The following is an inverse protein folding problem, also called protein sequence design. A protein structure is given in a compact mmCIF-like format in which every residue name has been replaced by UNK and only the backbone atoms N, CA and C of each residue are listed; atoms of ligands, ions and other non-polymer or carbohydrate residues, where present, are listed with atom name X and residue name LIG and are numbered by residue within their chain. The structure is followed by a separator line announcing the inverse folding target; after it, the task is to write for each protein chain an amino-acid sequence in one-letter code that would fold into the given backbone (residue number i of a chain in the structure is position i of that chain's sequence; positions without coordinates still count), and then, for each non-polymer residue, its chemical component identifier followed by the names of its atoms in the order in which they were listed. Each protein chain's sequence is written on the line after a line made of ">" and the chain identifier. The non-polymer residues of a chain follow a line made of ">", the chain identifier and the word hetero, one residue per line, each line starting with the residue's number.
data_IF_185918626741
#
_entry.id   IF_185918626741
#
_cell.length_a   1.000
_cell.length_b   1.000
_cell.length_c   1.000
_cell.angle_alpha   90.00
_cell.angle_beta   90.00
_cell.angle_gamma   90.00
#
_symmetry.space_group_name_H-M   'P 1'
#
loop_
_entity.id
_entity.type
_entity.pdbx_description
1 polymer ?
#
# COMPACT_ATOMS: atom_id res chain seq x y z
N UNK A 1 23.25 22.04 18.12
CA UNK A 1 21.85 21.85 17.68
C UNK A 1 21.75 21.01 16.71
N UNK A 2 21.39 19.50 16.38
CA UNK A 2 21.51 18.84 15.65
C UNK A 2 20.72 19.35 13.80
N UNK A 3 21.24 18.80 13.09
CA UNK A 3 20.68 19.70 11.31
C UNK A 3 19.14 19.51 11.43
N UNK A 4 18.91 18.18 11.76
CA UNK A 4 17.43 17.93 11.96
C UNK A 4 16.69 19.07 12.38
N UNK A 5 16.67 19.00 13.91
CA UNK A 5 16.39 19.95 14.91
C UNK A 5 16.30 21.57 14.29
N UNK A 6 16.97 22.07 13.54
CA UNK A 6 17.18 23.10 12.84
C UNK A 6 16.10 23.18 11.64
N UNK A 7 16.23 22.04 10.62
CA UNK A 7 15.29 22.48 10.19
C UNK A 7 13.48 21.70 10.08
N UNK A 8 13.73 21.10 11.36
CA UNK A 8 12.34 21.17 11.95
C UNK A 8 11.32 22.25 12.57
N UNK A 9 13.11 23.20 13.14
CA UNK A 9 12.07 24.24 13.64
C UNK A 9 12.24 25.65 12.67
N UNK A 10 12.99 25.59 11.50
CA UNK A 10 12.60 26.14 10.55
C UNK A 10 10.94 25.89 10.06
N UNK A 11 10.62 25.11 9.04
CA UNK A 11 9.63 24.42 8.59
C UNK A 11 7.90 24.87 9.91
N UNK A 12 8.44 24.24 11.15
CA UNK A 12 7.28 25.21 12.45
C UNK A 12 7.14 26.45 12.23
N UNK A 13 8.10 27.03 11.99
CA UNK A 13 8.08 28.73 11.59
C UNK A 13 7.44 29.10 10.60
N UNK A 14 7.60 28.30 9.69
CA UNK A 14 7.14 28.70 8.61
C UNK A 14 5.81 28.80 8.06
N UNK A 15 5.11 27.16 8.66
CA UNK A 15 3.93 26.42 8.67
C UNK A 15 3.36 27.93 9.89
N UNK A 16 3.81 28.14 10.85
CA UNK A 16 2.90 29.41 11.70
C UNK A 16 2.94 30.76 11.26
N UNK A 17 3.63 30.93 10.16
CA UNK A 17 3.46 32.47 10.23
C UNK A 17 3.05 32.59 8.61
N UNK A 18 2.48 31.71 7.39
CA UNK A 18 1.71 31.64 6.83
C UNK A 18 0.40 31.67 6.71
N UNK A 19 -0.53 32.49 6.20
CA UNK A 19 -1.86 32.50 5.64
C UNK A 19 -2.35 31.96 4.74
N UNK A 20 -1.50 31.80 3.61
CA UNK A 20 -1.61 30.88 2.68
C UNK A 20 -2.05 29.41 2.67
N UNK A 21 -3.55 29.97 2.48
CA UNK A 21 -4.12 28.00 2.39
C UNK A 21 -3.67 27.18 1.78
N UNK A 22 -3.42 27.14 0.25
CA UNK A 22 -3.40 26.63 -0.74
C UNK A 22 -1.82 25.85 -0.47
N UNK A 23 -0.97 26.72 -0.03
CA UNK A 23 0.62 26.27 0.42
C UNK A 23 0.24 25.88 1.69
N UNK A 24 -0.84 25.54 2.59
CA UNK A 24 -0.40 24.92 3.75
C UNK A 24 -1.30 23.59 3.29
N UNK A 25 -2.29 23.47 2.34
CA UNK A 25 -2.95 22.35 2.21
C UNK A 25 -1.86 21.43 1.30
N UNK A 26 -0.98 22.20 0.59
CA UNK A 26 0.03 21.04 0.00
C UNK A 26 1.18 20.64 0.27
N UNK A 27 1.57 21.42 1.52
CA UNK A 27 2.45 20.62 2.75
C UNK A 27 1.30 19.85 3.20
N UNK A 28 0.35 19.90 3.82
CA UNK A 28 -0.24 18.52 4.66
C UNK A 28 -0.45 17.65 3.63
N UNK A 29 -0.65 17.73 2.28
CA UNK A 29 -0.73 16.65 1.28
C UNK A 29 0.57 15.51 1.16
N UNK A 30 2.04 16.56 1.37
CA UNK A 30 2.83 15.70 1.12
C UNK A 30 3.57 15.19 2.47
N UNK A 31 3.08 15.83 4.12
CA UNK A 31 3.33 14.99 5.23
C UNK A 31 2.29 13.86 5.18
N UNK A 32 1.10 13.98 4.47
CA UNK A 32 0.13 12.50 4.74
C UNK A 32 0.47 11.67 3.73
N UNK A 33 0.86 12.17 2.30
CA UNK A 33 1.65 11.46 1.74
C UNK A 33 3.09 10.25 1.79
N UNK A 34 3.64 11.61 2.55
CA UNK A 34 5.27 10.76 2.93
C UNK A 34 4.95 9.66 4.55
N UNK A 35 4.09 9.52 5.27
CA UNK A 35 3.42 9.12 6.17
C UNK A 35 2.34 7.79 5.53
N UNK A 36 2.32 7.72 4.56
CA UNK A 36 1.30 6.62 4.04
C UNK A 36 2.60 5.67 3.71
N UNK A 37 2.96 5.27 5.02
CA UNK A 37 3.96 3.58 4.74
C UNK A 37 3.92 3.32 3.31
N UNK A 38 4.63 2.83 2.75
CA UNK A 38 4.29 2.05 1.20
C UNK A 38 4.06 0.48 2.46
N UNK A 39 2.74 0.30 1.74
CA UNK A 39 2.31 -1.07 2.26
C UNK A 39 3.54 -2.66 1.67
N UNK A 40 4.75 -2.43 1.97
CA UNK A 40 5.52 -3.06 1.76
C UNK A 40 4.81 -4.72 1.73
N UNK A 41 4.76 -5.28 0.57
CA UNK A 41 4.64 -6.48 0.84
C UNK A 41 5.70 -7.46 1.76
N UNK A 42 5.12 -8.32 3.01
CA UNK A 42 6.47 -9.19 3.59
C UNK A 42 7.21 -9.85 2.50
N UNK A 43 8.20 -10.42 2.71
CA UNK A 43 8.97 -11.26 1.78
C UNK A 43 8.30 -12.44 1.87
N UNK A 44 7.35 -13.27 2.25
CA UNK A 44 6.36 -14.13 1.84
C UNK A 44 5.36 -13.99 0.73
N UNK A 45 4.64 -12.84 1.36
CA UNK A 45 4.03 -12.08 -0.10
C UNK A 45 4.59 -11.96 -1.30
N UNK A 46 5.79 -11.26 -1.16
CA UNK A 46 6.28 -11.80 -2.76
C UNK A 46 6.65 -12.57 -2.95
N UNK A 47 7.19 -13.40 -2.56
CA UNK A 47 7.32 -15.09 -2.94
C UNK A 47 5.30 -15.18 -3.29
N UNK A 48 4.85 -15.59 -2.86
CA UNK A 48 3.54 -16.33 -3.01
C UNK A 48 3.34 -15.31 -4.22
N UNK A 49 3.50 -14.08 -4.64
CA UNK A 49 2.80 -13.71 -6.30
C UNK A 49 4.25 -13.87 -7.17
N UNK A 50 5.01 -14.15 -7.17
CA UNK A 50 5.49 -14.46 -7.36
C UNK A 50 5.65 -15.86 -8.29
N UNK A 51 5.28 -16.85 -7.56
CA UNK A 51 5.14 -18.16 -7.74
C UNK A 51 3.62 -18.56 -8.44
N UNK A 52 2.39 -17.73 -7.80
CA UNK A 52 1.38 -17.22 -8.61
C UNK A 52 1.68 -16.86 -9.91
N UNK A 53 2.09 -16.16 -10.39
CA UNK A 53 2.16 -15.45 -11.35
C UNK A 53 3.07 -16.69 -12.89
N UNK A 54 4.09 -17.27 -12.12
CA UNK A 54 4.68 -18.49 -12.59
C UNK A 54 3.49 -19.54 -12.90
N UNK A 55 3.06 -19.76 -11.73
CA UNK A 55 1.54 -21.11 -12.11
C UNK A 55 0.61 -20.63 -13.08
N UNK A 56 0.08 -19.02 -13.28
CA UNK A 56 -0.79 -18.56 -14.26
C UNK A 56 -0.09 -18.67 -15.64
N UNK A 57 1.11 -18.59 -15.62
CA UNK A 57 1.89 -18.44 -16.62
C UNK A 57 2.27 -20.31 -17.56
N UNK A 58 2.71 -21.14 -16.60
CA UNK A 58 2.31 -22.34 -16.37
C UNK A 58 0.95 -23.34 -17.04
N UNK A 59 -0.33 -22.63 -16.78
CA UNK A 59 -1.70 -22.83 -17.04
C UNK A 59 -1.65 -23.92 -15.65
N UNK A 60 -1.09 -23.68 -14.80
CA UNK A 60 -1.47 -24.18 -12.92
C UNK A 60 -2.37 -23.51 -12.41
N UNK A 61 -3.53 -22.79 -12.84
CA UNK A 61 -4.74 -21.74 -12.53
C UNK A 61 -6.02 -23.25 -12.40
N UNK A 62 -7.02 -22.79 -11.54
CA UNK A 62 -8.68 -22.61 -12.13
C UNK A 62 -9.08 -21.58 -12.11
N UNK A 63 -10.24 -21.57 -13.30
CA UNK A 63 -10.93 -20.59 -13.15
C UNK A 63 -12.46 -20.49 -12.08
N UNK A 64 -12.49 -19.51 -11.47
CA UNK A 64 -13.01 -19.24 -10.18
C UNK A 64 -15.12 -19.99 -10.61
N UNK A 65 -14.98 -19.91 -11.66
CA UNK A 65 -16.23 -20.30 -11.96
C UNK A 65 -16.22 -22.00 -12.00
N UNK A 66 -14.91 -22.44 -11.95
CA UNK A 66 -15.05 -23.74 -12.06
C UNK A 66 -14.54 -24.27 -10.60
N UNK A 67 -14.27 -23.52 -9.73
CA UNK A 67 -13.87 -23.55 -8.09
C UNK A 67 -14.88 -23.78 -7.56
N UNK A 68 -15.87 -23.03 -8.11
CA UNK A 68 -17.14 -22.60 -7.50
C UNK A 68 -18.44 -23.68 -7.68
N UNK A 69 -18.10 -24.31 -8.69
CA UNK A 69 -19.37 -25.05 -9.42
C UNK A 69 -18.69 -26.74 -8.46
N UNK A 70 -17.49 -27.02 -8.50
CA UNK A 70 -16.90 -27.93 -7.75
C UNK A 70 -16.64 -28.18 -6.23
N UNK A 71 -17.18 -26.93 -5.20
CA UNK A 71 -17.11 -26.31 -4.20
C UNK A 71 -18.50 -26.74 -4.07
N UNK A 72 -19.90 -26.43 -5.03
CA UNK A 72 -21.15 -26.39 -4.65
C UNK A 72 -21.56 -27.88 -5.12
N UNK A 73 -20.71 -28.64 -5.94
CA UNK A 73 -21.28 -30.25 -5.40
C UNK A 73 -20.81 -30.72 -4.71
N UNK A 74 -19.34 -30.72 -4.04
CA UNK A 74 -18.81 -30.98 -3.10
C UNK A 74 -20.06 -30.84 -1.75
N UNK A 75 -20.36 -29.36 -1.73
CA UNK A 75 -21.54 -29.30 -0.52
C UNK A 75 -22.74 -30.27 -0.77
N UNK A 76 -23.42 -30.72 -1.79
CA UNK A 76 -24.49 -31.57 -1.91
C UNK A 76 -24.13 -33.30 -1.61
N UNK A 77 -23.20 -33.38 -1.40
CA UNK A 77 -22.23 -34.49 -1.52
C UNK A 77 -22.05 -34.86 0.17
N UNK A 78 -22.61 -34.09 0.77
CA UNK A 78 -22.72 -34.15 2.54
C UNK A 78 -24.11 -33.79 2.88
#
# INVERSE_FOLDING_TARGET
>A
MDLSSQIKNSLIARIKNSNDIDFLKALQTIFETSEQGLYELSPEQEEAIAESRKQIENGEFEENDTVISEMREWLKGK
#
